data_IF_833352083745
#
_entry.id   IF_833352083745
#
_cell.length_a   1.000
_cell.length_b   1.000
_cell.length_c   1.000
_cell.angle_alpha   90.00
_cell.angle_beta   90.00
_cell.angle_gamma   90.00
#
_symmetry.space_group_name_H-M   'P 1'
#
loop_
_entity.id
_entity.type
_entity.pdbx_description
1 polymer ?
#
# COMPACT_ATOMS: atom_id res chain seq x y z
N UNK A 1 11.48 -18.22 -46.63
CA UNK A 1 12.10 -18.23 -45.15
C UNK A 1 11.09 -17.07 -44.50
N UNK A 2 10.11 -17.60 -43.84
CA UNK A 2 8.57 -17.35 -42.89
C UNK A 2 8.69 -17.81 -42.26
N UNK A 3 9.25 -17.93 -40.69
CA UNK A 3 9.09 -18.62 -39.82
C UNK A 3 9.96 -17.84 -38.17
N UNK A 4 9.39 -16.77 -37.85
CA UNK A 4 10.32 -16.53 -36.37
C UNK A 4 9.41 -15.06 -36.09
N UNK A 5 8.35 -14.95 -36.65
CA UNK A 5 7.69 -13.57 -36.10
C UNK A 5 6.27 -14.16 -34.52
N UNK A 6 5.98 -15.50 -34.50
CA UNK A 6 4.95 -15.63 -33.91
C UNK A 6 5.06 -16.22 -32.20
N UNK A 7 6.04 -16.13 -31.96
CA UNK A 7 6.77 -16.44 -30.39
C UNK A 7 6.52 -15.28 -29.61
N UNK A 8 6.95 -14.47 -30.15
CA UNK A 8 6.57 -13.02 -28.84
C UNK A 8 5.46 -12.24 -28.59
N UNK A 9 4.46 -12.46 -29.37
CA UNK A 9 3.11 -12.48 -29.46
C UNK A 9 2.72 -12.97 -27.58
N UNK A 10 2.67 -14.29 -27.93
CA UNK A 10 1.78 -15.47 -26.59
C UNK A 10 2.93 -14.69 -25.67
N UNK A 11 3.50 -14.30 -24.89
CA UNK A 11 4.70 -13.86 -23.80
C UNK A 11 4.06 -13.19 -23.09
N UNK A 12 3.57 -11.77 -23.86
CA UNK A 12 2.56 -10.55 -23.62
C UNK A 12 1.30 -11.16 -22.97
N UNK A 13 0.57 -11.72 -23.66
CA UNK A 13 -0.52 -11.95 -23.73
C UNK A 13 -1.23 -12.97 -22.15
N UNK A 14 0.03 -13.69 -21.77
CA UNK A 14 0.24 -14.62 -20.71
C UNK A 14 0.19 -13.56 -18.80
N UNK A 15 0.91 -12.87 -19.40
CA UNK A 15 0.18 -11.67 -18.15
C UNK A 15 -0.94 -10.77 -18.04
N UNK A 16 -1.40 -10.67 -19.11
CA UNK A 16 -2.49 -9.95 -19.28
C UNK A 16 -3.64 -10.90 -19.00
N UNK A 17 -3.82 -12.31 -19.62
CA UNK A 17 -4.75 -13.24 -19.33
C UNK A 17 -4.66 -13.57 -17.59
N UNK A 18 -3.64 -13.39 -17.35
CA UNK A 18 -3.66 -13.50 -15.94
C UNK A 18 -4.73 -12.73 -14.69
N UNK A 19 -4.87 -11.32 -15.58
CA UNK A 19 -6.04 -10.47 -15.12
C UNK A 19 -7.16 -10.64 -15.11
N UNK A 20 -7.65 -11.82 -16.08
CA UNK A 20 -9.17 -11.42 -16.62
C UNK A 20 -9.32 -13.21 -15.92
N UNK A 21 -9.21 -13.27 -14.87
CA UNK A 21 -10.08 -14.27 -14.57
C UNK A 21 -10.84 -14.84 -13.54
N UNK A 22 -12.06 -14.56 -13.08
CA UNK A 22 -13.03 -15.64 -12.24
C UNK A 22 -13.41 -14.44 -10.95
N UNK A 23 -14.53 -14.02 -10.96
CA UNK A 23 -14.75 -13.83 -9.71
C UNK A 23 -15.30 -15.27 -8.68
N UNK A 24 -14.17 -15.23 -7.71
CA UNK A 24 -13.88 -16.55 -7.28
C UNK A 24 -14.78 -15.94 -6.33
N UNK A 25 -16.04 -17.25 -6.18
CA UNK A 25 -17.05 -16.88 -5.68
C UNK A 25 -16.13 -16.97 -4.03
N UNK A 26 -16.03 -16.01 -3.40
CA UNK A 26 -14.93 -15.87 -1.65
C UNK A 26 -15.98 -16.62 -1.05
N UNK A 27 -17.05 -16.96 -0.90
CA UNK A 27 -18.07 -17.79 -0.11
C UNK A 27 -18.09 -18.80 -0.08
N UNK A 28 -16.92 -19.63 -1.36
CA UNK A 28 -16.58 -21.11 -1.25
C UNK A 28 -15.22 -21.63 -1.27
N UNK A 29 -14.32 -20.27 -0.78
CA UNK A 29 -13.07 -20.83 -0.35
C UNK A 29 -12.45 -19.95 1.17
N UNK A 30 -13.71 -20.08 1.77
CA UNK A 30 -13.16 -19.34 3.41
C UNK A 30 -14.71 -20.73 3.74
N UNK A 31 -14.73 -21.16 4.99
CA UNK A 31 -15.88 -21.79 5.71
C UNK A 31 -16.00 -20.68 6.45
N UNK A 32 -16.80 -19.43 5.59
CA UNK A 32 -17.79 -18.58 5.72
C UNK A 32 -18.79 -18.24 7.06
N UNK A 33 -18.96 -19.58 7.41
CA UNK A 33 -19.78 -19.90 8.43
C UNK A 33 -19.03 -19.62 9.88
N UNK A 34 -17.80 -19.37 10.14
CA UNK A 34 -17.16 -19.17 11.03
C UNK A 34 -16.47 -17.24 11.42
N UNK A 35 -16.91 -17.29 10.63
CA UNK A 35 -16.21 -15.75 11.15
C UNK A 35 -17.25 -14.62 9.98
N UNK A 36 -17.70 -13.58 11.06
CA UNK A 36 -18.44 -12.38 10.70
C UNK A 36 -17.98 -12.02 9.72
N UNK A 37 -18.68 -11.08 9.01
CA UNK A 37 -18.23 -10.18 7.50
C UNK A 37 -19.23 -9.34 7.74
N UNK A 38 -18.31 -8.52 7.30
CA UNK A 38 -19.18 -6.59 6.70
C UNK A 38 -18.66 -6.26 5.88
N UNK A 39 -19.84 -6.31 4.66
CA UNK A 39 -19.17 -6.10 3.19
C UNK A 39 -19.50 -4.35 2.94
N UNK A 40 -18.93 -3.93 1.92
CA UNK A 40 -19.43 -3.07 1.17
C UNK A 40 -19.56 -1.69 2.26
N UNK A 41 -19.63 -1.76 3.31
CA UNK A 41 -19.02 -0.61 4.04
C UNK A 41 -18.81 0.98 4.09
N UNK A 42 -19.79 1.57 4.26
CA UNK A 42 -19.39 3.04 3.62
C UNK A 42 -18.49 3.76 4.64
N UNK A 43 -17.39 4.35 4.55
CA UNK A 43 -16.75 5.22 5.10
C UNK A 43 -16.50 6.82 4.74
N UNK A 44 -17.01 6.93 3.92
CA UNK A 44 -17.09 8.36 2.99
C UNK A 44 -18.15 8.26 1.79
N UNK A 45 -18.42 9.30 1.65
CA UNK A 45 -19.03 9.67 0.29
C UNK A 45 -19.45 9.01 -1.64
N UNK A 46 -17.66 9.22 -1.60
CA UNK A 46 -17.81 8.65 -3.04
C UNK A 46 -17.95 7.40 -3.03
N UNK A 47 -18.46 7.02 -3.95
CA UNK A 47 -18.89 5.86 -4.56
C UNK A 47 -17.72 4.50 -4.21
N UNK A 48 -16.43 4.82 -4.07
CA UNK A 48 -15.36 4.10 -3.64
C UNK A 48 -15.16 4.04 -2.32
N UNK A 49 -15.53 4.99 -1.79
CA UNK A 49 -15.21 5.01 -0.13
C UNK A 49 -15.79 3.36 0.43
N UNK A 50 -15.27 2.24 0.30
CA UNK A 50 -15.98 0.88 0.59
C UNK A 50 -15.10 0.41 1.34
N UNK A 51 -15.35 -0.13 2.39
CA UNK A 51 -14.78 -1.35 3.04
C UNK A 51 -15.59 -2.51 3.04
N UNK A 52 -14.67 -3.57 3.46
CA UNK A 52 -14.90 -5.06 3.87
C UNK A 52 -14.17 -5.24 5.24
N UNK A 53 -14.76 -5.70 6.56
CA UNK A 53 -14.13 -6.08 7.32
C UNK A 53 -14.85 -7.60 7.50
N UNK A 54 -13.48 -8.65 8.04
CA UNK A 54 -13.90 -10.00 8.55
C UNK A 54 -13.02 -9.41 10.14
N UNK A 55 -14.46 -10.49 10.83
CA UNK A 55 -13.63 -10.32 12.28
C UNK A 55 -13.52 -11.66 12.50
N UNK A 56 -11.92 -12.15 13.59
CA UNK A 56 -11.86 -12.88 13.79
C UNK A 56 -12.65 -13.51 14.98
N UNK A 57 -12.81 -14.56 15.12
CA UNK A 57 -13.76 -15.63 16.01
C UNK A 57 -13.10 -14.98 17.41
N UNK A 58 -13.62 -13.76 18.44
CA UNK A 58 -13.45 -13.83 20.15
C UNK A 58 -14.23 -13.04 20.65
N UNK A 59 -14.01 -13.36 21.74
CA UNK A 59 -14.98 -12.50 22.69
C UNK A 59 -14.41 -11.17 23.06
N UNK A 60 -12.77 -11.26 23.01
CA UNK A 60 -12.24 -10.25 23.78
C UNK A 60 -12.06 -8.86 21.89
N UNK A 61 -12.08 -7.92 22.54
CA UNK A 61 -11.05 -6.54 21.20
C UNK A 61 -10.29 -7.18 20.48
N UNK A 62 -10.01 -7.84 18.93
CA UNK A 62 -9.32 -8.38 18.36
C UNK A 62 -8.69 -7.24 17.91
N UNK A 63 -7.29 -7.29 17.21
CA UNK A 63 -6.28 -6.78 16.36
C UNK A 63 -6.51 -6.60 15.01
N UNK A 64 -6.43 -5.60 14.12
CA UNK A 64 -6.83 -5.55 13.26
C UNK A 64 -5.44 -5.56 11.80
N UNK A 65 -5.89 -6.20 10.94
CA UNK A 65 -4.71 -5.50 9.24
C UNK A 65 -5.57 -4.96 8.51
N UNK A 66 -5.78 -3.95 8.11
CA UNK A 66 -5.78 -3.25 7.08
C UNK A 66 -5.43 -3.54 5.64
N UNK A 67 -5.68 -4.05 5.02
CA UNK A 67 -5.09 -4.31 3.26
C UNK A 67 -5.85 -3.41 2.42
N UNK A 68 -4.62 -2.48 1.68
CA UNK A 68 -4.62 -1.02 0.82
C UNK A 68 -4.33 -1.95 -0.62
N UNK A 69 -5.24 -2.13 -1.79
CA UNK A 69 -5.09 -2.21 -2.68
C UNK A 69 -3.88 -1.83 -3.84
N UNK A 70 -3.03 -1.66 -4.22
CA UNK A 70 -2.27 -1.68 -5.59
C UNK A 70 -2.99 -0.97 -6.46
N UNK A 71 -2.42 -0.96 -7.82
CA UNK A 71 -2.75 0.12 -9.29
C UNK A 71 -2.61 1.05 -9.48
N UNK A 72 -1.12 1.66 -9.19
CA UNK A 72 -0.94 3.02 -9.75
C UNK A 72 -1.36 4.07 -9.17
N UNK A 73 -2.98 3.95 -7.98
CA UNK A 73 -3.66 4.52 -8.08
C UNK A 73 -4.43 5.36 -9.16
N UNK A 74 -4.36 4.59 -10.14
CA UNK A 74 -5.67 4.81 -11.56
C UNK A 74 -6.28 3.35 -11.30
N UNK A 75 -6.47 2.14 -10.94
CA UNK A 75 -7.35 1.06 -10.68
C UNK A 75 -6.84 0.27 -9.75
N UNK A 76 -7.37 -1.05 -9.90
CA UNK A 76 -7.41 -1.72 -8.48
C UNK A 76 -9.03 -1.77 -7.68
N UNK A 77 -8.99 -2.83 -6.87
CA UNK A 77 -10.42 -3.12 -6.06
C UNK A 77 -9.83 -3.73 -5.22
N UNK A 78 -10.67 -3.65 -3.63
CA UNK A 78 -10.46 -4.16 -2.47
C UNK A 78 -10.64 -5.37 -2.70
N UNK A 79 -11.32 -6.32 -3.87
CA UNK A 79 -11.22 -7.90 -3.88
C UNK A 79 -9.85 -7.87 -4.46
N UNK A 80 -8.91 -7.60 -4.69
CA UNK A 80 -7.46 -7.85 -4.71
C UNK A 80 -7.10 -8.75 -3.30
N UNK A 81 -7.84 -8.45 -1.94
CA UNK A 81 -7.17 -9.34 -0.66
C UNK A 81 -7.77 -10.72 -0.97
N UNK A 82 -8.62 -11.20 -1.69
CA UNK A 82 -9.02 -12.51 -1.92
C UNK A 82 -9.02 -13.08 -3.10
N UNK A 83 -7.38 -12.60 -3.75
CA UNK A 83 -6.74 -13.68 -4.37
C UNK A 83 -6.46 -14.50 -4.07
N UNK A 84 -6.58 -16.13 -4.46
CA UNK A 84 -6.03 -17.10 -3.90
C UNK A 84 -4.69 -16.97 -3.07
N UNK A 85 -3.23 -16.38 -3.01
CA UNK A 85 -2.48 -16.30 -2.36
C UNK A 85 -2.73 -15.43 -1.31
N UNK A 86 -3.66 -14.22 -1.03
CA UNK A 86 -3.52 -13.24 -0.27
C UNK A 86 -4.19 -14.29 0.62
N UNK A 87 -5.74 -14.72 0.07
CA UNK A 87 -6.56 -15.24 1.30
C UNK A 87 -6.00 -16.55 1.88
N UNK A 88 -4.89 -16.88 1.36
CA UNK A 88 -4.30 -18.20 2.34
C UNK A 88 -3.64 -17.13 3.57
N UNK A 89 -3.39 -15.91 3.12
CA UNK A 89 -2.93 -14.98 4.26
C UNK A 89 -3.63 -14.90 5.46
N UNK A 90 -5.10 -14.20 4.70
CA UNK A 90 -5.89 -13.64 5.74
C UNK A 90 -6.45 -15.02 6.63
N UNK A 91 -6.90 -16.73 5.89
CA UNK A 91 -6.89 -17.35 6.70
C UNK A 91 -6.03 -17.55 8.00
N UNK A 92 -4.74 -17.45 7.41
CA UNK A 92 -3.89 -17.68 9.06
C UNK A 92 -3.90 -16.45 10.01
N UNK A 93 -3.99 -15.35 9.70
CA UNK A 93 -4.56 -14.19 10.50
C UNK A 93 -5.70 -14.03 11.34
N UNK A 94 -6.95 -14.46 10.88
CA UNK A 94 -8.42 -14.84 11.59
C UNK A 94 -7.66 -15.86 12.38
N UNK A 95 -7.58 -17.05 12.10
CA UNK A 95 -7.19 -18.20 12.73
C UNK A 95 -6.09 -17.97 14.06
N UNK A 96 -5.03 -16.30 13.88
CA UNK A 96 -4.30 -16.30 15.18
C UNK A 96 -4.97 -14.75 16.20
N UNK A 97 -6.49 -14.86 15.88
CA UNK A 97 -7.24 -13.98 16.33
C UNK A 97 -6.95 -12.44 15.95
N UNK A 98 -6.81 -12.43 14.98
CA UNK A 98 -6.27 -10.83 14.14
C UNK A 98 -6.96 -10.88 13.06
N UNK A 99 -8.08 -9.82 13.20
CA UNK A 99 -9.32 -9.44 12.12
C UNK A 99 -8.75 -8.55 10.97
N UNK A 100 -9.67 -8.76 10.01
CA UNK A 100 -8.56 -8.12 8.55
C UNK A 100 -9.56 -7.31 7.90
N UNK A 101 -9.60 -6.20 7.62
CA UNK A 101 -10.01 -5.33 6.69
C UNK A 101 -9.29 -4.96 5.21
N UNK A 102 -10.42 -5.10 4.28
CA UNK A 102 -9.75 -4.22 2.65
C UNK A 102 -10.64 -3.29 2.39
N UNK A 103 -9.74 -2.13 1.52
CA UNK A 103 -10.43 -0.65 1.29
C UNK A 103 -10.11 -0.94 -0.20
N UNK A 104 -11.52 -0.46 -0.77
CA UNK A 104 -11.63 0.78 -2.07
C UNK A 104 -11.17 2.32 -1.76
N UNK A 105 -10.51 3.18 -2.11
CA UNK A 105 -9.92 4.55 -2.37
C UNK A 105 -10.43 4.90 -3.20
N UNK A 106 -10.69 6.70 -3.81
CA UNK A 106 -10.62 7.08 -4.85
C UNK A 106 -9.21 7.22 -5.54
N UNK A 107 -9.75 6.95 -6.93
CA UNK A 107 -8.13 7.03 -7.97
C UNK A 107 -8.10 8.67 -7.83
N UNK A 108 -6.86 8.63 -8.14
CA UNK A 108 -5.95 10.08 -8.73
C UNK A 108 -7.22 10.62 -9.79
N UNK A 109 -7.19 11.79 -9.11
CA UNK A 109 -7.80 12.97 -10.16
C UNK A 109 -6.70 14.15 -10.55
N UNK A 110 -7.29 15.01 -11.23
CA UNK A 110 -6.23 16.49 -11.95
C UNK A 110 -6.72 17.62 -11.09
N UNK A 111 -7.21 17.38 -9.68
CA UNK A 111 -7.29 18.49 -8.97
C UNK A 111 -6.21 17.85 -7.85
N UNK A 112 -6.75 16.56 -7.51
CA UNK A 112 -5.25 16.76 -6.16
C UNK A 112 -4.59 15.57 -6.09
N UNK A 113 -4.44 15.00 -7.46
CA UNK A 113 -3.68 13.91 -7.54
C UNK A 113 -3.52 12.70 -6.80
N UNK A 114 -3.08 12.11 -6.56
CA UNK A 114 -2.59 11.16 -5.69
C UNK A 114 -3.53 11.42 -3.56
N UNK A 115 -2.91 12.39 -3.54
CA UNK A 115 -3.78 13.48 -2.37
C UNK A 115 -4.61 12.71 -1.99
N UNK A 116 -6.22 12.75 -3.20
CA UNK A 116 -6.99 12.21 -2.71
C UNK A 116 -7.21 10.52 -2.35
N UNK A 117 -6.15 10.11 -3.03
CA UNK A 117 -6.31 8.37 -2.82
C UNK A 117 -5.08 8.14 -1.47
N UNK A 118 -4.51 9.04 -0.79
CA UNK A 118 -4.12 8.67 0.35
C UNK A 118 -5.25 9.43 1.90
N UNK A 119 -5.65 10.57 1.38
CA UNK A 119 -6.46 10.72 2.45
C UNK A 119 -7.62 9.73 2.68
N UNK A 120 -8.50 9.26 1.22
CA UNK A 120 -9.26 7.95 1.42
C UNK A 120 -8.85 7.06 2.46
N UNK A 121 -7.59 6.63 2.16
CA UNK A 121 -7.10 5.51 2.60
C UNK A 121 -6.69 6.12 4.05
N UNK A 122 -6.14 6.97 4.48
CA UNK A 122 -6.52 7.32 6.19
C UNK A 122 -7.36 8.12 6.46
N UNK A 123 -8.25 8.04 5.85
CA UNK A 123 -9.95 8.04 6.94
C UNK A 123 -10.49 6.86 6.81
N UNK A 124 -10.70 5.95 5.98
CA UNK A 124 -10.68 4.43 6.20
C UNK A 124 -10.00 3.88 7.54
N UNK A 125 -9.18 4.48 7.47
CA UNK A 125 -8.28 3.63 9.24
C UNK A 125 -9.35 4.57 10.47
N UNK A 126 -9.18 5.97 10.19
CA UNK A 126 -9.82 6.67 11.16
C UNK A 126 -11.28 5.81 11.38
N UNK A 127 -12.10 5.68 10.08
CA UNK A 127 -13.50 5.57 9.93
C UNK A 127 -13.84 3.99 11.23
N UNK A 128 -12.58 2.88 10.65
CA UNK A 128 -12.57 1.85 11.48
C UNK A 128 -12.42 2.34 13.07
N UNK A 129 -11.40 2.97 13.19
CA UNK A 129 -11.27 3.48 14.91
C UNK A 129 -12.34 3.75 14.96
N UNK A 130 -13.09 5.15 14.32
CA UNK A 130 -14.23 5.33 14.95
C UNK A 130 -15.54 4.48 15.49
N UNK A 131 -15.77 2.99 14.82
CA UNK A 131 -16.31 2.12 14.83
C UNK A 131 -15.61 0.77 15.42
N UNK A 132 -14.61 0.91 16.30
CA UNK A 132 -14.21 -0.25 17.13
C UNK A 132 -14.98 -0.66 17.96
N UNK A 133 -15.95 -0.50 18.74
CA UNK A 133 -16.89 -1.11 19.68
C UNK A 133 -17.80 -1.97 18.24
N UNK A 134 -18.53 -1.20 17.43
CA UNK A 134 -19.18 -1.64 16.45
C UNK A 134 -18.33 -2.98 16.17
N UNK A 135 -17.00 -3.11 15.31
CA UNK A 135 -16.09 -4.24 14.64
C UNK A 135 -15.63 -4.67 15.91
N UNK A 136 -15.74 -4.77 17.36
CA UNK A 136 -15.05 -5.63 18.37
C UNK A 136 -13.59 -5.05 18.07
N UNK A 137 -12.72 -4.34 17.78
CA UNK A 137 -11.37 -4.09 17.41
C UNK A 137 -11.07 -3.45 18.57
N UNK A 138 -9.38 -3.40 18.76
CA UNK A 138 -8.79 -2.86 19.50
C UNK A 138 -8.33 -2.02 18.65
N UNK A 139 -8.82 -0.72 18.85
CA UNK A 139 -8.01 0.38 17.58
C UNK A 139 -6.50 0.67 18.45
N UNK A 140 -5.86 0.09 19.26
CA UNK A 140 -3.98 0.97 19.51
C UNK A 140 -3.73 -0.51 18.35
N UNK A 141 -4.51 -1.48 18.33
CA UNK A 141 -3.42 -2.70 17.66
C UNK A 141 -4.26 -2.58 16.17
N UNK A 142 -3.39 -1.91 15.42
CA UNK A 142 -3.62 -1.89 14.10
C UNK A 142 -2.99 -2.03 12.88
N UNK A 143 -2.68 -2.77 12.20
CA UNK A 143 -1.28 -2.65 11.16
C UNK A 143 -1.74 -2.39 9.79
N UNK A 144 -1.17 -1.75 8.88
CA UNK A 144 -1.48 -1.52 7.71
C UNK A 144 -0.58 -2.46 6.75
N UNK A 145 -1.21 -2.78 5.79
CA UNK A 145 -0.09 -3.71 4.42
C UNK A 145 -0.95 -3.16 3.30
N UNK A 146 0.30 -3.51 2.31
CA UNK A 146 -0.46 -2.81 0.94
C UNK A 146 0.41 -3.67 0.06
N UNK A 147 0.06 -3.18 -1.58
CA UNK A 147 0.82 -3.66 -2.65
C UNK A 147 0.99 -2.36 -3.35
N UNK A 148 2.31 -2.03 -4.24
CA UNK A 148 2.58 -0.91 -4.83
C UNK A 148 1.83 -0.25 -4.10
N UNK A 149 1.33 1.05 -5.12
CA UNK A 149 0.33 1.96 -4.25
C UNK A 149 -0.07 1.97 -3.31
N UNK A 150 -0.69 0.83 -2.88
CA UNK A 150 -1.58 0.31 -1.84
C UNK A 150 -0.27 0.69 -0.35
N UNK A 151 0.90 0.07 -1.13
CA UNK A 151 2.16 -0.20 0.12
C UNK A 151 2.36 1.19 0.31
N UNK A 152 2.86 2.03 -0.52
CA UNK A 152 3.35 3.33 -0.58
C UNK A 152 2.21 4.20 0.13
N UNK A 153 1.05 3.95 0.29
CA UNK A 153 0.04 4.55 1.29
C UNK A 153 -0.08 4.23 2.21
N UNK A 154 0.05 2.70 2.65
CA UNK A 154 0.68 2.25 4.23
C UNK A 154 1.53 3.12 4.68
N UNK A 155 2.64 2.83 3.99
CA UNK A 155 3.79 3.85 4.44
C UNK A 155 3.73 5.09 4.97
N UNK A 156 3.19 6.25 3.43
CA UNK A 156 2.73 7.24 3.72
C UNK A 156 1.79 7.57 5.11
N UNK A 157 1.19 6.82 5.91
CA UNK A 157 0.26 6.88 6.80
C UNK A 157 1.00 6.19 7.71
N UNK A 158 1.62 5.57 7.90
CA UNK A 158 2.76 5.02 9.40
C UNK A 158 3.90 5.87 9.29
N UNK A 159 4.49 6.84 8.33
CA UNK A 159 5.87 7.42 7.98
C UNK A 159 5.37 8.99 8.66
N UNK A 160 3.70 9.41 8.35
CA UNK A 160 3.58 10.50 9.21
C UNK A 160 3.21 10.81 10.25
N UNK A 161 3.55 11.49 11.26
CA UNK A 161 2.84 12.21 12.64
C UNK A 161 1.31 11.91 11.99
N UNK A 162 0.77 12.03 14.08
CA UNK A 162 -0.76 11.94 13.59
C UNK A 162 -1.51 12.99 12.80
N UNK A 163 -1.97 12.42 12.08
CA UNK A 163 -3.03 13.60 11.00
C UNK A 163 -4.20 13.74 11.48
N UNK A 164 -4.53 13.91 12.61
CA UNK A 164 -6.19 13.68 13.34
C UNK A 164 -6.34 15.23 13.00
N UNK A 165 -7.31 15.56 12.72
CA UNK A 165 -7.80 17.26 13.26
C UNK A 165 -8.72 17.32 13.98
N UNK A 166 -8.56 17.43 15.36
CA UNK A 166 -8.93 17.83 16.52
C UNK A 166 -9.71 18.88 16.54
N UNK A 167 -10.12 19.96 15.52
CA UNK A 167 -10.94 20.79 15.25
C UNK A 167 -12.20 20.39 14.17
N UNK A 168 -12.08 19.41 13.76
CA UNK A 168 -13.03 19.18 12.42
C UNK A 168 -14.21 18.79 13.22
N UNK A 169 -15.74 18.67 12.56
CA UNK A 169 -17.12 18.69 13.09
C UNK A 169 -17.33 17.04 12.74
N UNK A 170 -16.76 16.57 11.82
CA UNK A 170 -16.38 15.46 11.46
C UNK A 170 -16.03 14.40 12.78
N UNK A 171 -16.36 13.76 13.28
CA UNK A 171 -15.79 13.07 14.76
C UNK A 171 -14.77 12.06 14.02
N UNK A 172 -14.83 11.58 12.86
CA UNK A 172 -13.79 10.43 12.27
C UNK A 172 -12.60 10.84 11.68
N UNK A 173 -12.48 12.52 11.82
CA UNK A 173 -11.70 13.13 11.59
C UNK A 173 -10.27 13.42 12.60
N UNK A 174 -11.20 13.04 13.79
CA UNK A 174 -10.62 13.49 15.04
C UNK A 174 -10.08 11.81 15.78
N UNK A 175 -10.09 11.36 14.93
CA UNK A 175 -9.16 9.71 15.15
C UNK A 175 -8.21 9.76 14.62
N UNK A 176 -6.98 8.98 15.82
CA UNK A 176 -5.42 8.97 15.31
C UNK A 176 -5.48 8.36 13.90
N UNK A 177 -4.19 8.96 13.41
CA UNK A 177 -3.80 7.87 12.24
C UNK A 177 -2.18 6.58 12.66
N UNK A 178 -1.97 6.91 14.17
CA UNK A 178 -1.18 6.01 14.62
C UNK A 178 -1.46 4.08 14.55
N UNK A 179 -0.36 3.75 14.01
CA UNK A 179 -0.54 1.97 13.60
C UNK A 179 0.57 1.57 14.56
N UNK A 180 0.54 0.20 14.42
CA UNK A 180 1.26 -0.62 15.39
C UNK A 180 2.48 -1.55 13.85
N UNK A 181 2.35 -1.60 13.00
CA UNK A 181 3.09 -1.91 11.94
C UNK A 181 2.64 -1.66 10.88
N UNK A 182 3.44 -1.60 9.64
CA UNK A 182 3.69 -1.28 8.35
C UNK A 182 4.07 -2.77 7.61
N UNK A 183 3.45 -3.36 6.47
CA UNK A 183 3.83 -4.13 5.38
C UNK A 183 3.64 -3.14 4.00
N UNK A 184 5.01 -3.60 3.31
CA UNK A 184 4.92 -3.20 1.80
C UNK A 184 5.26 -4.22 0.92
N UNK A 185 4.19 -4.77 0.24
CA UNK A 185 4.47 -4.94 -0.68
C UNK A 185 5.07 -4.56 -2.19
N UNK A 186 6.38 -4.34 -2.55
CA UNK A 186 6.89 -3.39 -3.54
C UNK A 186 6.19 -1.95 -3.75
N UNK A 187 6.85 -1.75 -3.00
CA UNK A 187 6.49 -0.33 -2.13
C UNK A 187 7.61 0.69 -2.57
N UNK A 188 7.33 2.53 -3.21
CA UNK A 188 7.86 3.29 -3.52
C UNK A 188 8.57 4.09 -1.83
N UNK A 189 9.86 4.28 -1.94
CA UNK A 189 10.26 4.72 -0.33
C UNK A 189 10.05 5.97 -0.48
N UNK A 190 9.84 6.86 -1.32
CA UNK A 190 9.37 8.12 -1.70
C UNK A 190 8.46 8.53 -2.52
N UNK A 191 7.29 9.38 -2.73
CA UNK A 191 6.72 9.94 -3.62
C UNK A 191 7.27 11.03 -4.33
N UNK A 192 8.33 11.63 -3.97
CA UNK A 192 9.09 12.39 -4.79
C UNK A 192 10.09 11.27 -5.78
N UNK A 193 9.90 11.86 -6.96
CA UNK A 193 10.13 10.99 -8.42
C UNK A 193 12.36 11.09 -8.45
N UNK A 194 12.23 12.64 -7.91
CA UNK A 194 14.20 13.24 -7.68
C UNK A 194 14.65 12.18 -7.08
N UNK A 195 13.96 11.31 -6.03
CA UNK A 195 14.58 10.73 -4.69
C UNK A 195 14.91 9.33 -5.57
N UNK A 196 14.05 9.01 -7.01
CA UNK A 196 13.92 7.87 -7.34
C UNK A 196 14.96 7.77 -8.39
N UNK A 197 15.50 8.64 -8.78
CA UNK A 197 16.39 8.88 -10.32
C UNK A 197 17.77 8.86 -9.45
N UNK A 198 17.78 9.42 -8.32
CA UNK A 198 19.35 9.28 -7.56
C UNK A 198 19.60 7.98 -7.43
N UNK A 199 18.58 7.74 -6.70
CA UNK A 199 18.49 5.89 -6.20
C UNK A 199 18.97 5.16 -7.15
N UNK A 200 19.15 4.98 -8.61
CA UNK A 200 19.31 3.99 -9.49
C UNK A 200 20.11 4.68 -10.41
N UNK A 201 20.72 6.00 -10.31
CA UNK A 201 21.80 6.54 -11.58
C UNK A 201 21.31 6.59 -12.62
N UNK A 202 20.09 7.47 -13.07
CA UNK A 202 19.46 7.44 -14.34
C UNK A 202 19.81 8.82 -15.22
N UNK A 203 19.99 8.30 -16.07
CA UNK A 203 20.56 9.56 -17.06
C UNK A 203 19.05 10.48 -17.01
N UNK A 204 19.72 12.13 -17.19
CA UNK A 204 18.32 12.89 -16.71
C UNK A 204 17.17 13.24 -17.97
N UNK A 205 17.30 13.19 -19.33
CA UNK A 205 16.65 12.81 -20.12
C UNK A 205 15.78 12.04 -20.33
N UNK A 206 16.40 10.68 -19.58
CA UNK A 206 15.51 9.12 -19.33
C UNK A 206 14.37 9.74 -18.49
N UNK A 207 15.22 10.25 -17.27
CA UNK A 207 14.01 10.68 -16.29
C UNK A 207 12.95 11.70 -16.64
N UNK A 208 13.29 12.80 -17.27
CA UNK A 208 12.49 13.68 -17.86
C UNK A 208 11.14 13.09 -18.42
N UNK A 209 11.61 12.11 -19.58
CA UNK A 209 10.63 11.17 -20.49
C UNK A 209 9.74 10.20 -19.63
N UNK A 210 10.28 10.23 -18.53
CA UNK A 210 9.32 9.13 -17.68
C UNK A 210 8.42 9.84 -16.26
N UNK A 211 9.19 10.92 -16.01
CA UNK A 211 8.33 11.95 -15.44
C UNK A 211 7.19 12.45 -15.98
N UNK A 212 7.07 13.20 -17.01
CA UNK A 212 6.19 13.65 -18.01
C UNK A 212 5.21 12.59 -18.46
N UNK A 213 5.16 11.10 -18.51
CA UNK A 213 4.91 9.95 -19.06
C UNK A 213 3.82 9.97 -17.53
N UNK A 214 4.35 9.77 -16.38
CA UNK A 214 3.54 9.77 -14.87
C UNK A 214 2.76 11.05 -14.69
N UNK A 215 2.96 11.92 -14.64
CA UNK A 215 2.36 13.28 -14.39
C UNK A 215 1.01 13.60 -15.31
N UNK A 216 1.68 12.80 -16.45
CA UNK A 216 0.43 13.39 -17.34
C UNK A 216 -0.76 12.30 -17.23
N UNK A 217 -0.10 10.98 -16.85
CA UNK A 217 -0.79 9.93 -16.80
C UNK A 217 -1.14 9.73 -15.46
N UNK A 218 -1.12 10.49 -14.30
CA UNK A 218 -1.68 11.24 -13.22
C UNK A 218 -2.85 12.14 -13.11
N UNK A 219 -2.81 12.52 -14.46
CA UNK A 219 -3.98 13.60 -15.05
C UNK A 219 -3.79 15.26 -13.97
N UNK A 220 -2.12 15.03 -13.21
CA UNK A 220 -1.59 16.39 -12.79
C UNK A 220 -1.40 17.14 -13.93
N UNK A 221 -1.65 18.69 -14.24
CA UNK A 221 -1.33 19.73 -15.03
C UNK A 221 0.27 19.89 -15.10
N UNK A 222 1.17 19.62 -15.91
CA UNK A 222 2.25 19.14 -16.69
C UNK A 222 2.61 20.66 -16.08
N UNK A 223 2.09 21.33 -16.71
CA UNK A 223 2.42 23.01 -16.57
C UNK A 223 2.52 23.67 -15.07
N UNK A 224 1.88 22.71 -14.54
CA UNK A 224 1.60 23.79 -12.80
C UNK A 224 2.87 22.57 -12.23
N UNK A 225 3.00 21.48 -12.60
CA UNK A 225 4.31 21.02 -12.16
C UNK A 225 5.74 21.26 -12.08
N UNK A 226 5.61 22.62 -13.29
CA UNK A 226 6.84 23.06 -13.44
C UNK A 226 7.03 24.07 -12.76
N UNK A 227 5.84 24.62 -11.86
CA UNK A 227 5.97 25.41 -10.47
C UNK A 227 6.69 25.30 -9.59
N UNK A 228 7.74 25.63 -8.98
CA UNK A 228 8.55 25.03 -8.02
C UNK A 228 7.89 24.88 -6.92
N UNK A 229 7.30 25.96 -6.59
CA UNK A 229 6.33 26.48 -5.50
C UNK A 229 5.31 25.44 -5.41
N UNK A 230 4.39 25.00 -6.54
CA UNK A 230 3.79 24.14 -6.25
C UNK A 230 4.12 22.74 -6.05
N UNK A 231 5.17 22.27 -6.58
CA UNK A 231 5.83 21.03 -6.75
C UNK A 231 6.39 20.93 -5.19
N UNK A 232 7.10 21.65 -4.49
CA UNK A 232 7.28 21.89 -3.24
C UNK A 232 6.22 21.47 -2.18
N UNK A 233 4.74 22.06 -1.95
CA UNK A 233 3.85 22.11 -1.44
C UNK A 233 3.44 21.03 -1.72
N UNK A 234 3.08 20.44 -2.73
CA UNK A 234 2.44 19.64 -3.05
C UNK A 234 2.87 17.81 -2.59
N UNK A 235 4.67 18.57 -2.67
CA UNK A 235 5.21 17.10 -1.99
C UNK A 235 5.64 16.61 -0.66
N UNK A 236 5.21 18.15 0.02
CA UNK A 236 5.44 18.07 1.47
C UNK A 236 3.79 17.34 2.25
N UNK A 237 2.89 17.36 1.51
CA UNK A 237 1.84 16.50 1.58
C UNK A 237 1.83 15.12 1.08
N UNK A 238 2.39 14.41 0.30
CA UNK A 238 2.11 13.35 -0.07
C UNK A 238 3.63 12.53 0.07
N UNK A 239 5.07 13.63 0.15
CA UNK A 239 6.22 12.28 0.87
C UNK A 239 5.91 12.17 1.97
N UNK A 240 6.84 11.07 2.39
CA UNK A 240 7.11 10.77 3.79
C UNK A 240 8.67 10.71 4.05
N UNK A 241 9.40 10.17 3.08
CA UNK A 241 11.08 9.57 3.53
C UNK A 241 11.61 10.87 4.79
N UNK A 242 11.68 11.90 4.47
CA UNK A 242 12.31 12.83 5.43
C UNK A 242 11.45 13.10 6.40
N UNK A 243 10.20 12.59 7.04
CA UNK A 243 9.06 12.71 8.20
C UNK A 243 9.84 11.29 8.84
N UNK A 244 10.19 10.60 8.23
CA UNK A 244 10.77 9.03 9.09
C UNK A 244 11.40 9.49 10.02
N UNK A 245 11.45 8.86 10.92
CA UNK A 245 11.63 9.12 12.76
C UNK A 245 11.74 8.10 13.84
N UNK A 246 12.93 7.85 14.72
CA UNK A 246 12.80 7.15 15.40
C UNK A 246 11.64 5.97 16.29
N UNK A 247 10.83 6.63 16.46
CA UNK A 247 9.22 6.59 16.98
C UNK A 247 8.12 6.22 15.94
N UNK A 248 8.70 5.96 14.68
CA UNK A 248 8.00 5.18 13.42
C UNK A 248 7.41 3.62 14.15
N UNK A 249 6.21 3.14 13.05
CA UNK A 249 6.22 1.61 13.55
C UNK A 249 7.20 0.73 12.93
N UNK A 250 7.54 -0.34 13.87
CA UNK A 250 8.60 -1.34 12.78
C UNK A 250 7.27 -1.65 11.60
N UNK A 251 8.21 -2.16 10.44
CA UNK A 251 7.99 -1.99 9.11
C UNK A 251 8.55 -3.58 8.19
N UNK A 252 7.66 -4.03 8.02
CA UNK A 252 8.13 -5.55 7.02
C UNK A 252 8.47 -4.55 5.36
N UNK A 253 9.46 -5.14 4.50
CA UNK A 253 9.27 -4.81 3.15
C UNK A 253 9.61 -5.95 2.24
N UNK A 254 9.00 -6.56 1.35
CA UNK A 254 9.32 -7.57 0.35
C UNK A 254 9.22 -6.53 -1.15
N UNK A 255 10.29 -7.24 -1.58
CA UNK A 255 10.29 -6.55 -3.48
C UNK A 255 10.96 -7.71 -4.29
N UNK A 256 10.12 -8.04 -4.74
CA UNK A 256 10.42 -9.27 -5.93
C UNK A 256 10.64 -9.05 -7.28
N UNK A 257 10.99 -7.40 -7.60
CA UNK A 257 11.81 -6.91 -8.74
C UNK A 257 12.78 -7.35 -9.19
N UNK A 258 13.61 -7.16 -10.37
CA UNK A 258 14.85 -7.53 -11.00
C UNK A 258 15.38 -5.88 -11.15
N UNK A 259 16.57 -5.84 -10.51
CA UNK A 259 17.60 -4.52 -10.53
C UNK A 259 17.50 -4.48 -11.96
N UNK A 260 17.26 -3.79 -12.53
CA UNK A 260 17.71 -3.39 -13.94
C UNK A 260 17.10 -2.29 -14.20
N UNK A 261 17.26 -1.52 -15.82
CA UNK A 261 16.98 0.09 -15.92
C UNK A 261 15.52 -0.22 -16.22
N UNK A 262 14.81 0.56 -15.16
CA UNK A 262 13.23 0.30 -15.52
C UNK A 262 12.78 1.17 -17.39
N UNK A 263 12.40 0.04 -17.21
CA UNK A 263 11.14 0.86 -19.31
C UNK A 263 10.16 1.44 -19.17
N UNK A 264 9.67 1.74 -17.99
CA UNK A 264 8.27 2.74 -17.47
C UNK A 264 8.71 3.03 -16.47
N UNK A 265 7.11 3.37 -15.91
CA UNK A 265 7.47 3.91 -14.68
C UNK A 265 6.79 2.73 -13.62
N UNK A 266 6.25 1.92 -13.98
CA UNK A 266 5.85 0.44 -13.40
C UNK A 266 6.72 -0.15 -12.91
N UNK A 267 7.76 -0.15 -14.22
CA UNK A 267 9.43 -1.03 -13.45
C UNK A 267 9.92 0.00 -12.70
N UNK A 268 10.20 1.07 -12.66
CA UNK A 268 10.38 2.10 -11.88
C UNK A 268 10.13 2.34 -10.70
N UNK A 269 8.95 2.25 -10.36
CA UNK A 269 7.97 2.08 -9.18
C UNK A 269 8.42 1.04 -7.94
N UNK A 270 8.62 -0.51 -8.66
CA UNK A 270 8.77 -1.65 -8.68
C UNK A 270 9.90 -2.22 -8.71
N UNK A 271 11.05 -1.14 -9.17
CA UNK A 271 12.86 -1.51 -8.91
C UNK A 271 13.03 -1.49 -7.12
N UNK A 272 13.86 -3.23 -7.16
CA UNK A 272 14.25 -3.45 -5.73
C UNK A 272 15.18 -2.65 -4.53
N UNK A 273 15.43 -1.22 -5.43
CA UNK A 273 16.00 -0.49 -5.09
C UNK A 273 15.52 0.58 -3.73
N UNK A 274 13.98 0.61 -3.89
CA UNK A 274 12.97 1.43 -2.92
C UNK A 274 13.47 0.71 -1.84
N UNK A 275 13.49 -0.60 -2.22
CA UNK A 275 13.61 -1.55 -0.71
C UNK A 275 14.42 -1.19 0.22
N UNK A 276 15.87 -1.45 -0.59
CA UNK A 276 17.16 -1.12 -0.08
C UNK A 276 17.42 0.22 0.67
N UNK A 277 16.44 0.84 -0.21
CA UNK A 277 16.95 2.78 0.69
C UNK A 277 15.97 3.03 1.70
N UNK A 278 14.32 1.96 2.02
CA UNK A 278 14.07 2.00 3.32
C UNK A 278 14.76 1.35 4.01
N UNK A 279 15.44 0.15 3.81
CA UNK A 279 15.99 -0.72 5.07
C UNK A 279 17.24 0.29 5.37
N UNK A 280 18.24 1.31 4.72
CA UNK A 280 18.98 1.74 4.97
C UNK A 280 18.54 3.03 6.15
N UNK A 281 17.37 3.66 5.59
CA UNK A 281 17.11 4.49 6.30
C UNK A 281 16.17 4.19 8.10
N UNK A 282 15.58 3.29 7.62
CA UNK A 282 14.87 2.40 8.92
C UNK A 282 16.14 1.90 9.86
N UNK A 283 17.54 1.40 9.30
CA UNK A 283 18.59 1.10 10.41
C UNK A 283 19.51 2.25 10.56
N UNK A 284 19.32 3.44 10.02
CA UNK A 284 19.81 4.66 10.76
C UNK A 284 19.20 5.56 11.62
N UNK A 285 17.90 4.90 11.79
CA UNK A 285 16.51 5.74 12.78
C UNK A 285 16.37 4.61 13.92
N UNK A 286 17.05 3.51 13.40
CA UNK A 286 16.92 1.98 14.39
C UNK A 286 15.34 1.78 14.71
N UNK A 287 14.71 2.24 13.70
CA UNK A 287 13.16 1.24 13.54
C UNK A 287 13.64 0.51 13.23
N UNK A 288 12.39 -0.62 13.74
CA UNK A 288 12.56 -2.47 13.92
C UNK A 288 12.54 -2.91 12.48
N UNK A 289 13.05 -3.54 11.40
CA UNK A 289 12.60 -3.86 9.86
C UNK A 289 12.87 -5.20 9.72
N UNK A 290 12.08 -5.24 8.46
CA UNK A 290 12.69 -6.80 7.86
C UNK A 290 12.48 -6.22 6.64
N UNK A 291 13.59 -6.59 5.73
CA UNK A 291 13.12 -6.26 4.55
C UNK A 291 14.10 -7.15 3.44
N UNK A 292 13.01 -7.98 2.44
CA UNK A 292 13.72 -8.99 1.59
C UNK A 292 13.39 -8.17 -0.09
N UNK A 293 14.90 -7.66 -0.80
CA UNK A 293 14.68 -7.63 -2.14
C UNK A 293 15.65 -8.73 -3.03
N UNK A 294 15.08 -9.45 -3.35
CA UNK A 294 16.03 -10.66 -3.96
C UNK A 294 16.61 -10.24 -4.82
N UNK A 295 16.16 -9.40 -6.34
CA UNK A 295 16.90 -9.25 -6.90
C UNK A 295 18.11 -7.96 -6.78
N UNK A 296 18.16 -7.57 -5.22
CA UNK A 296 19.55 -6.95 -5.34
C UNK A 296 20.19 -7.96 -4.06
N UNK A 297 19.96 -9.29 -4.42
CA UNK A 297 20.75 -9.90 -2.76
C UNK A 297 20.12 -9.44 -1.26
N UNK A 298 19.31 -8.65 -0.96
CA UNK A 298 18.61 -8.25 0.54
C UNK A 298 17.65 -9.25 0.84
N UNK A 299 18.54 -10.13 1.89
CA UNK A 299 17.31 -11.37 2.45
C UNK A 299 17.62 -10.96 3.88
N UNK A 300 17.00 -10.65 4.81
CA UNK A 300 16.58 -10.24 6.24
C UNK A 300 17.33 -11.79 6.90
N UNK A 301 18.53 -11.82 7.67
CA UNK A 301 18.80 -12.35 8.37
C UNK A 301 17.86 -13.11 9.86
N UNK A 302 17.08 -12.69 9.65
CA UNK A 302 15.93 -13.12 10.95
C UNK A 302 15.48 -14.16 10.21
N UNK A 303 14.95 -14.40 8.65
CA UNK A 303 14.12 -14.98 8.09
C UNK A 303 12.62 -15.25 8.21
N UNK A 304 12.35 -14.30 9.13
CA UNK A 304 10.50 -13.93 9.57
C UNK A 304 10.08 -13.63 8.63
N UNK A 305 9.17 -14.05 7.93
CA UNK A 305 7.91 -14.49 7.01
C UNK A 305 7.33 -13.02 7.80
N UNK A 306 6.39 -12.74 6.31
CA UNK A 306 5.16 -11.55 6.41
C UNK A 306 4.46 -12.01 7.70
N UNK A 307 3.56 -12.84 7.60
CA UNK A 307 2.91 -13.58 8.40
C UNK A 307 3.01 -13.49 9.72
N UNK A 308 4.42 -14.21 10.12
CA UNK A 308 4.71 -14.13 11.17
C UNK A 308 5.38 -12.62 11.81
N UNK A 309 5.75 -12.04 11.23
CA UNK A 309 5.63 -10.32 11.03
C UNK A 309 4.71 -9.72 11.91
N UNK A 310 3.36 -10.02 11.27
CA UNK A 310 2.35 -9.61 11.24
C UNK A 310 1.66 -10.01 13.14
N UNK A 311 1.49 -11.26 13.05
CA UNK A 311 1.50 -11.64 14.40
C UNK A 311 2.32 -11.70 15.21
N UNK A 312 3.67 -11.33 15.26
CA UNK A 312 4.58 -10.54 16.18
C UNK A 312 3.74 -9.33 16.78
N UNK A 313 4.02 -8.33 15.47
CA UNK A 313 3.68 -6.91 16.34
C UNK A 313 1.91 -6.50 16.47
N UNK A 314 1.08 -7.23 16.21
CA UNK A 314 -0.09 -7.07 16.83
C UNK A 314 -0.67 -7.68 17.51
N UNK A 315 -0.11 -9.24 18.43
CA UNK A 315 -0.46 -9.80 19.69
C UNK A 315 0.35 -9.19 20.77
#
# INVERSE_FOLDING_TARGET
MRLKLSYIIIFLNSLFLLAQNKNVNVDSLINISEFQVFKDVKYGDHKRNSLDIWLANSKEKTPLLIYIHGGGFVGGNKDHAYRKNNFTRLNKLLNNNISFATINYRFMNNEDGILSSLNDAKRALQYIKYNHEKFNIDKTKIGLMGSSAGATSSLWIGFNDDMSDNKSDDPIDRENTTVTCLVGIAAAHSMDLRRWRDMIDLDQNYFDEISRKYTKGAGLDVDRWEEKTFEEEYLSKIDFFEKMDSGDPPFFIVNYGKNRKPKNIADFHHNPMHAKVLKQKGDELKIKNVVYAMGIGIIDPSNTGMVEFIIEQLN
#
